data_IF_830532072521
#
_entry.id   IF_830532072521
#
_cell.length_a   1.000
_cell.length_b   1.000
_cell.length_c   1.000
_cell.angle_alpha   90.00
_cell.angle_beta   90.00
_cell.angle_gamma   90.00
#
_symmetry.space_group_name_H-M   'P 1'
#
loop_
_entity.id
_entity.type
_entity.pdbx_description
1 polymer ?
#
# COMPACT_ATOMS: atom_id res chain seq x y z
N UNK A 1 -6.76 -52.75 0.28
CA UNK A 1 -7.63 -52.34 0.93
C UNK A 1 -8.35 -52.39 2.73
N UNK A 2 -8.07 -51.66 3.19
CA UNK A 2 -9.12 -51.50 4.91
C UNK A 2 -9.91 -50.25 4.82
N UNK A 3 -11.27 -50.29 5.41
CA UNK A 3 -12.32 -49.61 5.45
C UNK A 3 -12.96 -48.84 6.70
N UNK A 4 -13.54 -47.80 7.04
CA UNK A 4 -13.78 -46.87 7.53
C UNK A 4 -14.62 -47.57 8.90
N UNK A 5 -14.22 -47.08 9.94
CA UNK A 5 -15.54 -47.17 11.09
C UNK A 5 -15.92 -45.27 11.88
N UNK A 6 -16.58 -45.45 12.09
CA UNK A 6 -17.53 -43.87 12.97
C UNK A 6 -17.91 -44.82 13.44
N UNK A 7 -18.31 -44.19 14.87
CA UNK A 7 -18.86 -44.42 15.52
C UNK A 7 -19.66 -43.21 16.49
N UNK A 8 -20.93 -43.12 17.01
CA UNK A 8 -22.08 -42.06 16.94
C UNK A 8 -23.39 -42.46 18.35
N UNK A 9 -22.66 -41.75 19.37
CA UNK A 9 -24.01 -41.79 20.48
C UNK A 9 -23.71 -41.04 21.47
N UNK A 10 -24.43 -40.28 22.29
CA UNK A 10 -25.74 -40.42 22.14
C UNK A 10 -26.46 -39.65 23.81
N UNK A 11 -27.50 -39.33 23.35
CA UNK A 11 -28.59 -38.48 24.43
C UNK A 11 -28.58 -37.94 25.83
N UNK A 12 -29.42 -37.03 26.01
CA UNK A 12 -30.39 -37.01 26.91
C UNK A 12 -30.29 -37.40 28.56
N UNK A 13 -30.89 -36.97 29.62
CA UNK A 13 -31.68 -35.94 29.68
C UNK A 13 -31.80 -35.75 31.45
N UNK A 14 -32.59 -34.39 31.95
CA UNK A 14 -33.21 -34.51 33.11
C UNK A 14 -32.83 -33.29 34.63
N UNK A 15 -33.66 -32.78 34.93
CA UNK A 15 -33.77 -31.81 36.12
C UNK A 15 -35.19 -32.13 37.19
N UNK A 16 -35.76 -31.60 37.60
CA UNK A 16 -35.11 -30.08 38.35
C UNK A 16 -35.30 -30.41 40.27
N UNK A 17 -35.66 -30.00 41.11
CA UNK A 17 -35.92 -28.40 41.57
C UNK A 17 -34.95 -28.17 42.83
N UNK A 18 -35.64 -27.24 43.95
CA UNK A 18 -36.30 -26.13 44.23
C UNK A 18 -36.35 -24.85 44.80
N UNK A 19 -36.71 -23.61 44.49
CA UNK A 19 -37.54 -22.83 44.55
C UNK A 19 -37.05 -22.19 46.45
N UNK A 20 -37.25 -20.97 47.02
CA UNK A 20 -37.07 -20.30 48.19
C UNK A 20 -37.79 -19.29 47.45
N UNK A 21 -38.39 -17.97 48.81
CA UNK A 21 -39.13 -16.91 48.41
C UNK A 21 -38.96 -16.07 49.90
N UNK A 22 -38.99 -14.92 49.52
CA UNK A 22 -39.13 -13.35 50.65
C UNK A 22 -38.35 -12.17 49.48
N UNK A 23 -39.38 -11.25 49.54
CA UNK A 23 -40.25 -10.41 50.35
C UNK A 23 -38.99 -9.93 51.61
N UNK A 24 -39.24 -8.30 51.78
CA UNK A 24 -39.31 -7.05 50.74
C UNK A 24 -39.79 -5.71 51.46
N UNK A 25 -38.89 -4.87 51.24
CA UNK A 25 -39.61 -3.27 51.65
C UNK A 25 -38.25 -2.03 51.38
N UNK A 26 -38.68 -0.86 50.70
CA UNK A 26 -37.66 0.18 50.49
C UNK A 26 -38.23 1.11 49.85
N UNK A 27 -39.63 1.95 49.21
CA UNK A 27 -39.92 3.17 49.31
C UNK A 27 -39.14 3.76 48.19
N UNK A 28 -39.92 4.86 47.49
CA UNK A 28 -39.48 5.19 45.80
C UNK A 28 -38.54 6.65 45.46
N UNK A 29 -38.39 6.74 44.23
CA UNK A 29 -38.25 8.04 43.53
C UNK A 29 -37.53 8.73 43.13
N UNK A 30 -36.42 8.31 42.48
CA UNK A 30 -35.63 8.98 41.86
C UNK A 30 -35.38 8.59 40.14
N UNK A 31 -36.00 9.89 39.73
CA UNK A 31 -36.16 9.20 38.05
C UNK A 31 -34.94 9.52 37.38
N UNK A 32 -34.17 8.09 37.00
CA UNK A 32 -33.37 7.73 35.87
C UNK A 32 -33.54 8.65 34.61
N UNK A 33 -32.72 9.28 33.99
CA UNK A 33 -32.71 10.03 32.87
C UNK A 33 -32.48 8.66 32.04
N UNK A 34 -33.56 8.82 30.93
CA UNK A 34 -33.51 8.12 29.43
C UNK A 34 -31.89 8.17 28.75
N UNK A 35 -31.37 7.69 28.03
CA UNK A 35 -30.06 8.06 27.74
C UNK A 35 -30.49 8.56 25.62
N UNK A 36 -30.70 10.24 26.35
CA UNK A 36 -30.86 11.15 24.43
C UNK A 36 -30.04 10.58 23.60
N UNK A 37 -30.52 10.60 22.47
CA UNK A 37 -29.39 10.08 21.19
C UNK A 37 -27.98 10.87 20.82
N UNK A 38 -26.94 10.44 21.13
CA UNK A 38 -25.68 10.98 21.00
C UNK A 38 -25.51 10.97 19.55
N UNK A 39 -25.41 12.48 18.69
CA UNK A 39 -25.15 12.56 17.73
C UNK A 39 -23.96 11.98 17.02
N UNK A 40 -23.91 12.14 15.77
CA UNK A 40 -22.89 11.22 15.56
C UNK A 40 -21.24 12.13 15.09
N UNK A 41 -21.17 13.09 15.96
CA UNK A 41 -19.68 14.34 16.07
C UNK A 41 -19.32 14.15 16.89
N UNK A 42 -18.69 13.62 17.68
CA UNK A 42 -17.28 13.18 18.72
C UNK A 42 -16.41 11.92 17.98
N UNK A 43 -15.91 12.38 17.11
CA UNK A 43 -14.71 11.57 17.47
C UNK A 43 -13.80 11.53 16.04
N UNK A 44 -13.94 12.80 15.18
CA UNK A 44 -12.66 13.57 14.00
C UNK A 44 -11.16 13.75 14.97
N UNK A 45 -10.68 12.46 15.40
CA UNK A 45 -9.07 12.80 16.02
C UNK A 45 -8.26 13.47 14.84
N UNK A 46 -7.29 14.59 15.34
CA UNK A 46 -6.39 15.27 14.86
C UNK A 46 -5.68 14.59 14.03
N UNK A 47 -5.85 14.15 12.44
CA UNK A 47 -4.48 12.64 12.17
C UNK A 47 -3.28 13.80 12.16
N UNK A 48 -2.79 13.21 12.71
CA UNK A 48 -1.08 13.09 12.35
C UNK A 48 -0.43 13.06 11.25
N UNK A 49 -0.76 13.17 9.67
CA UNK A 49 -0.18 13.01 8.40
C UNK A 49 0.92 13.69 8.32
N UNK A 50 1.65 12.72 7.79
CA UNK A 50 3.24 12.56 7.32
C UNK A 50 3.98 14.18 7.15
N UNK A 51 4.72 14.61 7.99
CA UNK A 51 5.46 15.57 7.58
C UNK A 51 6.79 15.30 7.66
N UNK A 52 6.78 14.70 5.92
CA UNK A 52 8.51 14.70 5.13
C UNK A 52 9.75 15.27 5.47
N UNK A 53 10.53 14.86 5.99
CA UNK A 53 11.86 15.90 6.42
C UNK A 53 12.79 15.77 5.15
N UNK A 54 12.60 17.53 4.77
CA UNK A 54 13.30 17.89 3.53
C UNK A 54 14.71 17.42 3.47
N UNK A 55 15.22 17.85 4.99
CA UNK A 55 16.77 17.86 5.00
C UNK A 55 17.46 16.29 4.59
N UNK A 56 16.95 15.12 3.67
CA UNK A 56 16.99 13.64 3.64
C UNK A 56 17.74 14.15 2.19
N UNK A 57 16.93 15.10 1.45
CA UNK A 57 17.89 15.10 0.29
C UNK A 57 18.60 16.03 0.17
N UNK A 58 19.47 16.57 0.93
CA UNK A 58 20.24 17.35 1.03
C UNK A 58 21.68 16.58 -0.22
N UNK A 59 22.21 17.57 -1.25
CA UNK A 59 23.17 16.93 -2.09
C UNK A 59 24.37 16.79 -1.55
N UNK A 60 24.94 15.50 -1.75
CA UNK A 60 25.92 15.13 -1.55
C UNK A 60 27.39 16.47 -1.81
N UNK A 61 28.10 16.67 -1.08
CA UNK A 61 28.86 18.00 -1.33
C UNK A 61 30.27 16.86 -1.53
N UNK A 62 30.85 17.11 -2.31
CA UNK A 62 32.38 16.53 -3.40
C UNK A 62 33.18 15.75 -2.39
N UNK A 63 32.52 14.26 -2.80
CA UNK A 63 33.28 12.87 -2.66
C UNK A 63 33.92 12.80 -3.60
N UNK A 64 35.55 13.39 -4.13
CA UNK A 64 36.12 12.72 -5.48
C UNK A 64 36.37 11.63 -5.23
N UNK A 65 36.44 10.91 -6.50
CA UNK A 65 36.76 9.14 -6.77
C UNK A 65 36.05 9.00 -7.80
N UNK A 66 37.30 9.11 -9.30
CA UNK A 66 37.14 8.20 -10.55
C UNK A 66 35.67 8.67 -11.07
N UNK A 67 35.42 9.53 -11.52
CA UNK A 67 34.18 9.89 -12.19
C UNK A 67 34.00 9.39 -13.38
N UNK A 68 33.52 7.86 -13.54
CA UNK A 68 33.43 7.28 -14.97
C UNK A 68 32.22 8.17 -15.63
N UNK A 69 33.06 8.80 -17.03
CA UNK A 69 32.96 9.88 -17.64
C UNK A 69 31.38 9.62 -17.63
N UNK A 70 30.17 10.46 -17.35
CA UNK A 70 29.26 10.16 -17.01
C UNK A 70 28.33 10.42 -18.71
N UNK A 71 28.18 9.29 -19.24
CA UNK A 71 27.35 9.12 -21.06
C UNK A 71 26.72 10.43 -20.94
N UNK A 72 26.51 11.51 -21.61
CA UNK A 72 25.89 12.56 -22.35
C UNK A 72 24.78 12.10 -22.68
N UNK A 73 23.26 11.76 -21.75
CA UNK A 73 22.01 11.01 -22.66
C UNK A 73 21.38 12.42 -22.85
N UNK A 74 21.81 14.04 -22.86
CA UNK A 74 20.81 14.44 -22.83
C UNK A 74 20.71 15.33 -24.56
N UNK A 75 21.29 14.45 -25.59
CA UNK A 75 20.89 15.06 -27.00
C UNK A 75 19.83 13.24 -27.18
N UNK A 76 19.47 12.65 -26.11
CA UNK A 76 18.11 11.78 -26.28
C UNK A 76 16.93 12.52 -25.79
N UNK A 77 16.77 13.39 -25.06
CA UNK A 77 15.91 14.26 -24.19
C UNK A 77 15.41 15.84 -24.59
N UNK A 78 14.30 15.44 -24.14
CA UNK A 78 13.57 16.88 -25.04
C UNK A 78 13.66 18.28 -23.85
N UNK A 79 13.55 17.17 -22.54
CA UNK A 79 13.70 18.55 -21.19
C UNK A 79 14.46 17.33 -20.07
N UNK A 80 15.88 17.65 -20.19
CA UNK A 80 16.48 17.08 -19.36
C UNK A 80 16.59 17.43 -17.56
N UNK A 81 15.66 18.56 -17.46
CA UNK A 81 15.78 18.61 -15.92
C UNK A 81 14.28 18.66 -15.49
N UNK A 82 13.30 18.09 -16.00
CA UNK A 82 12.13 17.24 -16.00
C UNK A 82 12.15 15.94 -15.37
N UNK A 83 11.37 16.06 -13.97
CA UNK A 83 11.24 15.02 -12.89
C UNK A 83 10.43 14.83 -12.41
N UNK A 84 10.04 13.90 -11.12
CA UNK A 84 9.60 13.60 -10.31
C UNK A 84 8.20 14.72 -9.59
N UNK A 85 7.20 15.34 -10.08
CA UNK A 85 6.38 15.61 -8.96
C UNK A 85 5.88 15.19 -7.83
N UNK A 86 5.98 16.22 -6.62
CA UNK A 86 5.55 14.89 -5.38
C UNK A 86 4.04 15.60 -5.09
N UNK A 87 3.37 14.72 -5.43
CA UNK A 87 1.82 14.60 -5.40
C UNK A 87 1.24 14.63 -3.87
N UNK A 88 2.09 14.15 -2.69
CA UNK A 88 2.27 14.50 -1.44
C UNK A 88 2.21 15.74 -0.28
N UNK A 89 2.53 17.40 -1.57
CA UNK A 89 2.39 18.25 -0.97
C UNK A 89 0.88 18.87 -0.84
N UNK A 90 1.16 19.96 0.17
CA UNK A 90 -0.01 20.23 1.17
C UNK A 90 -0.57 21.86 0.04
N UNK A 91 0.14 22.17 -0.41
CA UNK A 91 -0.36 23.58 -0.44
C UNK A 91 -1.42 23.99 -1.96
N UNK A 92 -1.57 23.17 -2.53
CA UNK A 92 -2.84 23.12 -3.47
C UNK A 92 -3.95 22.24 -3.70
N UNK A 93 -4.72 22.59 -3.61
CA UNK A 93 -6.23 22.46 -4.03
C UNK A 93 -6.35 21.25 -4.93
N UNK A 94 -5.30 21.03 -5.77
CA UNK A 94 -4.92 20.56 -7.53
C UNK A 94 -4.39 19.55 -7.31
N UNK A 95 -4.08 18.35 -5.93
CA UNK A 95 -3.82 17.31 -5.95
C UNK A 95 -5.07 16.00 -6.58
N UNK A 96 -4.95 16.16 -8.10
CA UNK A 96 -6.03 15.72 -8.69
C UNK A 96 -5.52 14.12 -8.52
N UNK A 97 -6.56 13.55 -7.24
CA UNK A 97 -6.59 12.00 -6.85
C UNK A 97 -7.28 11.23 -8.11
N UNK A 98 -6.10 10.10 -8.81
CA UNK A 98 -6.38 9.53 -9.77
C UNK A 98 -7.48 8.43 -9.16
N UNK A 99 -8.61 8.66 -9.52
CA UNK A 99 -9.78 7.48 -9.02
C UNK A 99 -10.14 6.82 -10.48
N UNK A 100 -11.28 5.94 -9.88
CA UNK A 100 -11.89 5.10 -10.48
C UNK A 100 -11.37 4.63 -11.98
N UNK A 101 -10.47 4.58 -12.23
CA UNK A 101 -9.84 3.80 -13.16
C UNK A 101 -8.33 2.79 -12.62
N UNK A 102 -8.74 1.26 -12.49
CA UNK A 102 -7.89 0.55 -12.24
C UNK A 102 -7.58 -0.30 -13.55
N UNK A 103 -6.29 -0.91 -13.05
CA UNK A 103 -5.64 -2.29 -13.87
C UNK A 103 -6.83 -3.28 -14.12
N UNK A 104 -7.82 -3.73 -13.44
CA UNK A 104 -8.43 -5.16 -13.47
C UNK A 104 -9.82 -4.29 -13.81
N UNK A 105 -10.12 -3.47 -14.09
CA UNK A 105 -11.60 -3.07 -14.50
C UNK A 105 -11.23 -2.31 -15.70
N UNK A 106 -10.16 -1.51 -16.09
CA UNK A 106 -10.39 -0.71 -16.54
C UNK A 106 -9.10 -0.83 -18.01
N UNK A 107 -7.96 -0.97 -17.16
CA UNK A 107 -6.87 -0.59 -17.64
C UNK A 107 -6.25 -2.03 -18.81
N UNK A 108 -6.62 -3.29 -18.52
CA UNK A 108 -6.32 -4.79 -18.93
C UNK A 108 -7.15 -4.12 -20.07
N UNK A 109 -8.44 -4.22 -19.91
CA UNK A 109 -9.54 -4.31 -21.01
C UNK A 109 -9.30 -3.04 -22.28
N UNK A 110 -8.33 -2.37 -21.90
CA UNK A 110 -7.97 -1.73 -23.15
C UNK A 110 -6.90 -1.74 -23.64
N UNK A 111 -5.59 -2.31 -22.90
CA UNK A 111 -4.28 -2.65 -23.67
C UNK A 111 -5.30 -4.06 -24.34
N UNK A 112 -5.97 -4.94 -23.96
CA UNK A 112 -6.00 -6.31 -24.70
C UNK A 112 -6.99 -6.03 -26.02
N UNK A 113 -7.87 -4.87 -26.01
CA UNK A 113 -8.31 -4.27 -26.95
C UNK A 113 -7.65 -3.79 -28.27
N UNK A 114 -6.33 -3.23 -27.89
CA UNK A 114 -5.40 -2.32 -28.90
C UNK A 114 -4.39 -3.32 -29.14
N UNK A 115 -3.43 -4.14 -28.07
CA UNK A 115 -2.44 -5.01 -28.43
C UNK A 115 -2.83 -6.12 -27.65
N UNK A 116 -3.25 -7.23 -28.13
CA UNK A 116 -3.60 -8.31 -26.89
C UNK A 116 -2.53 -9.09 -26.48
N UNK A 117 -2.04 -9.40 -26.76
CA UNK A 117 -0.48 -9.97 -26.99
C UNK A 117 0.19 -9.78 -25.82
N UNK A 118 0.55 -8.10 -25.29
CA UNK A 118 0.77 -7.57 -24.35
C UNK A 118 -0.14 -7.54 -23.21
N UNK A 119 -1.00 -7.29 -23.64
CA UNK A 119 -2.29 -7.26 -22.54
C UNK A 119 -2.08 -8.24 -21.75
N UNK A 120 -1.92 -9.47 -21.89
CA UNK A 120 -1.84 -10.83 -21.63
C UNK A 120 -0.73 -11.05 -20.70
N UNK A 121 0.54 -10.28 -21.40
CA UNK A 121 1.86 -10.50 -20.99
C UNK A 121 2.06 -9.35 -19.90
N UNK A 122 1.34 -8.30 -19.93
CA UNK A 122 1.75 -7.09 -18.90
C UNK A 122 0.90 -7.80 -17.26
N UNK A 123 -0.52 -7.97 -18.06
CA UNK A 123 -1.54 -8.80 -16.74
C UNK A 123 -0.76 -10.15 -16.06
N UNK A 124 -0.29 -10.85 -16.77
CA UNK A 124 0.68 -11.77 -16.43
C UNK A 124 2.08 -10.91 -14.84
N UNK A 125 2.65 -10.54 -15.74
CA UNK A 125 3.69 -9.71 -15.35
C UNK A 125 3.43 -8.97 -13.68
N UNK A 126 2.42 -8.43 -14.07
CA UNK A 126 1.95 -8.12 -12.54
C UNK A 126 1.52 -8.45 -11.54
N UNK A 127 0.67 -9.87 -11.98
CA UNK A 127 -0.12 -10.49 -11.06
C UNK A 127 1.45 -11.87 -10.61
N UNK A 128 2.29 -12.33 -11.16
CA UNK A 128 3.25 -12.76 -11.07
C UNK A 128 4.14 -12.33 -10.12
N UNK A 129 4.88 -10.92 -9.84
CA UNK A 129 5.05 -10.05 -9.10
C UNK A 129 4.32 -10.25 -7.99
N UNK A 130 3.14 -9.57 -8.11
CA UNK A 130 2.21 -9.23 -6.88
C UNK A 130 1.97 -10.68 -6.23
N UNK A 131 2.42 -12.21 -6.77
CA UNK A 131 2.14 -13.43 -5.96
C UNK A 131 3.93 -13.74 -5.71
N UNK A 132 4.58 -13.42 -5.35
CA UNK A 132 5.87 -13.76 -4.79
C UNK A 132 5.45 -13.80 -3.62
N UNK A 133 6.23 -14.98 -3.26
CA UNK A 133 6.56 -15.00 -1.46
C UNK A 133 6.89 -13.96 -0.44
N UNK A 134 6.46 -13.45 -0.18
CA UNK A 134 7.46 -12.46 1.00
C UNK A 134 7.28 -12.55 2.33
N UNK A 135 7.32 -13.80 2.93
CA UNK A 135 6.81 -14.51 4.13
C UNK A 135 8.08 -14.03 5.26
N UNK A 136 9.23 -13.81 4.96
CA UNK A 136 10.26 -13.62 5.81
C UNK A 136 10.07 -12.13 5.50
N UNK A 137 9.90 -11.44 5.06
CA UNK A 137 9.53 -9.66 5.02
C UNK A 137 8.65 -9.47 5.77
N UNK A 138 7.73 -9.57 5.81
CA UNK A 138 6.56 -9.65 6.18
C UNK A 138 6.25 -9.66 7.75
N UNK A 139 6.96 -11.49 7.71
CA UNK A 139 6.95 -11.48 9.32
C UNK A 139 7.79 -10.99 10.35
N UNK A 140 8.61 -10.42 9.66
CA UNK A 140 9.61 -8.81 10.88
C UNK A 140 8.85 -8.11 10.79
N UNK A 141 8.08 -7.09 9.98
CA UNK A 141 7.20 -6.29 10.14
C UNK A 141 5.80 -6.98 11.27
N UNK A 142 5.73 -8.16 11.81
CA UNK A 142 4.60 -8.19 11.95
C UNK A 142 2.89 -8.48 11.45
N UNK A 143 3.03 -8.61 10.30
CA UNK A 143 2.27 -8.28 9.26
C UNK A 143 1.85 -9.66 8.03
N UNK A 144 0.91 -9.87 7.31
CA UNK A 144 0.89 -11.07 6.57
C UNK A 144 1.71 -10.82 4.96
N UNK A 145 1.96 -11.25 4.63
CA UNK A 145 2.93 -11.35 3.30
C UNK A 145 1.75 -10.59 1.91
N UNK A 146 0.63 -11.02 1.89
CA UNK A 146 -0.16 -9.77 0.68
C UNK A 146 -0.17 -8.46 1.90
N UNK A 147 -0.65 -8.24 2.69
CA UNK A 147 -0.40 -7.09 3.47
C UNK A 147 0.58 -6.16 3.23
N UNK A 148 1.75 -6.22 4.01
CA UNK A 148 3.33 -5.98 3.59
C UNK A 148 3.58 -5.64 2.00
N UNK A 149 3.22 -7.14 0.81
CA UNK A 149 2.80 -6.44 -0.62
C UNK A 149 2.00 -5.50 -1.13
N UNK A 150 0.78 -5.29 -0.60
CA UNK A 150 0.24 -4.24 -0.77
C UNK A 150 0.57 -3.13 0.08
N UNK A 151 1.00 -3.12 0.78
CA UNK A 151 1.32 -1.54 1.30
C UNK A 151 2.55 -1.12 0.83
N UNK A 152 3.36 -1.74 0.30
CA UNK A 152 4.89 -1.43 -0.67
C UNK A 152 3.97 -0.63 -2.05
N UNK A 153 3.01 -1.43 -2.78
CA UNK A 153 2.23 -1.61 -4.45
C UNK A 153 1.59 0.37 -4.23
N UNK A 154 0.55 -0.18 -2.60
CA UNK A 154 -0.24 1.36 -2.50
C UNK A 154 0.43 2.39 -1.93
N UNK A 155 1.51 2.03 -1.43
CA UNK A 155 2.21 3.60 -1.18
C UNK A 155 2.96 4.44 -2.45
N UNK A 156 3.69 3.21 -3.55
CA UNK A 156 4.34 3.95 -4.72
C UNK A 156 2.75 4.14 -5.56
N UNK A 157 1.95 3.95 -5.65
CA UNK A 157 1.21 4.26 -6.38
C UNK A 157 0.39 5.76 -5.59
N UNK A 158 0.60 5.95 -4.67
CA UNK A 158 -0.12 7.51 -3.72
C UNK A 158 1.10 8.09 -4.13
N UNK A 159 2.64 7.86 -4.34
CA UNK A 159 3.31 8.90 -4.67
C UNK A 159 2.78 9.42 -6.10
N UNK A 160 2.34 8.53 -6.90
CA UNK A 160 1.73 9.06 -8.02
C UNK A 160 0.40 9.75 -8.28
N UNK A 161 0.00 9.63 -6.92
CA UNK A 161 -1.18 10.50 -6.67
C UNK A 161 -2.69 9.70 -6.66
N UNK A 162 -2.09 8.46 -7.24
CA UNK A 162 -3.39 7.44 -8.05
C UNK A 162 -3.68 6.57 -5.84
N UNK A 163 -5.16 6.91 -5.43
CA UNK A 163 -5.55 6.10 -4.62
C UNK A 163 -6.85 5.34 -4.62
N UNK A 164 -6.47 4.26 -4.12
CA UNK A 164 -7.95 3.52 -3.46
C UNK A 164 -8.36 3.67 -2.36
N UNK A 165 -9.66 4.07 -2.39
CA UNK A 165 -10.64 4.32 -1.77
C UNK A 165 -11.05 2.77 -0.24
N UNK A 166 -10.91 1.62 -0.74
CA UNK A 166 -11.05 0.71 0.14
C UNK A 166 -9.51 0.65 1.05
N UNK A 167 -9.08 1.34 1.00
CA UNK A 167 -7.19 1.24 1.63
C UNK A 167 -7.20 2.00 2.75
N UNK A 168 -6.71 1.69 4.19
CA UNK A 168 -6.18 2.55 4.97
C UNK A 168 -4.57 3.02 4.87
N UNK A 169 -4.23 4.00 4.28
CA UNK A 169 -3.34 4.61 4.27
C UNK A 169 -2.63 5.32 5.84
N UNK A 170 -3.17 4.76 6.89
CA UNK A 170 -2.60 4.90 7.68
C UNK A 170 -1.78 3.74 8.18
N UNK A 171 -1.90 2.95 7.84
CA UNK A 171 -1.67 1.20 8.02
C UNK A 171 -0.42 1.18 7.19
N UNK A 172 0.24 1.80 5.88
CA UNK A 172 1.67 2.40 5.58
C UNK A 172 2.62 2.87 6.53
N UNK A 173 1.95 3.18 7.59
CA UNK A 173 2.93 4.25 8.37
C UNK A 173 3.38 3.22 9.29
N UNK A 174 2.71 1.92 9.67
CA UNK A 174 2.92 0.84 10.61
C UNK A 174 3.67 -0.21 9.89
N UNK A 175 3.09 -0.69 8.78
CA UNK A 175 3.73 -1.58 7.67
C UNK A 175 5.29 -0.79 7.10
N UNK A 176 5.51 -0.08 6.67
CA UNK A 176 6.98 0.53 5.99
C UNK A 176 7.84 1.65 6.83
N UNK A 177 8.85 0.82 7.18
CA UNK A 177 9.88 1.77 8.17
C UNK A 177 10.24 2.85 7.27
N UNK A 178 10.78 3.96 7.76
CA UNK A 178 10.80 5.41 7.44
C UNK A 178 12.43 5.07 6.64
N UNK A 179 13.28 4.04 6.46
CA UNK A 179 14.39 3.90 5.92
C UNK A 179 14.13 3.34 4.80
N UNK A 180 13.03 2.67 4.23
CA UNK A 180 12.18 1.51 3.47
C UNK A 180 11.31 2.55 2.52
N UNK A 181 11.01 3.68 3.24
CA UNK A 181 10.40 4.58 2.34
C UNK A 181 10.81 5.99 1.61
N UNK A 182 12.43 6.26 2.33
CA UNK A 182 13.80 6.72 1.59
C UNK A 182 13.72 6.15 0.48
N UNK A 183 14.21 4.53 0.54
CA UNK A 183 14.75 3.99 -0.45
C UNK A 183 13.80 3.86 -1.55
N UNK A 184 11.91 3.60 -1.58
CA UNK A 184 11.19 3.26 -2.71
C UNK A 184 11.00 4.48 -3.07
N UNK A 185 11.27 5.72 -2.36
CA UNK A 185 11.21 6.97 -3.23
C UNK A 185 12.43 6.95 -3.50
N UNK A 186 13.48 6.87 -3.38
CA UNK A 186 14.56 6.97 -4.47
C UNK A 186 14.65 6.63 -5.21
N UNK A 187 14.45 4.91 -5.26
CA UNK A 187 14.05 4.31 -6.69
C UNK A 187 13.14 4.52 -7.37
N UNK A 188 12.14 4.74 -7.27
CA UNK A 188 10.66 5.09 -7.78
C UNK A 188 10.83 6.56 -8.89
N UNK A 189 11.49 7.58 -8.43
CA UNK A 189 11.26 9.20 -8.27
C UNK A 189 12.79 9.47 -8.77
N UNK A 190 13.64 9.26 -8.83
CA UNK A 190 15.22 10.11 -8.34
C UNK A 190 16.53 8.86 -8.25
N UNK A 191 16.06 7.61 -9.44
CA UNK A 191 17.04 6.31 -9.31
C UNK A 191 18.61 6.56 -9.45
N UNK A 192 18.44 7.60 -9.75
CA UNK A 192 20.12 8.58 -10.23
C UNK A 192 20.27 8.61 -8.97
N UNK A 193 20.08 8.71 -7.58
CA UNK A 193 20.58 9.14 -6.44
C UNK A 193 20.66 8.17 -5.87
N UNK A 194 20.48 7.12 -6.11
CA UNK A 194 20.49 5.83 -5.51
C UNK A 194 21.79 5.27 -5.70
N UNK A 195 22.42 4.90 -4.33
CA UNK A 195 24.28 4.66 -3.42
C UNK A 195 23.91 3.34 -3.04
N UNK A 196 25.00 2.91 -2.88
CA UNK A 196 25.63 1.68 -2.55
C UNK A 196 25.45 1.63 -0.55
N UNK A 197 25.80 3.01 -0.19
CA UNK A 197 25.38 3.09 1.37
C UNK A 197 24.00 3.03 1.83
N UNK A 198 23.07 3.60 0.92
CA UNK A 198 21.36 3.35 0.60
C UNK A 198 21.33 2.17 0.45
N UNK A 199 21.58 0.95 -0.18
CA UNK A 199 21.49 -0.28 -0.43
C UNK A 199 21.63 -0.92 1.03
N UNK A 200 23.13 -0.98 1.43
CA UNK A 200 22.92 -1.54 2.05
C UNK A 200 22.81 -0.93 4.05
N UNK A 201 22.53 0.11 3.53
CA UNK A 201 21.97 0.86 5.39
C UNK A 201 20.50 0.77 5.75
N UNK A 202 19.49 0.67 4.76
CA UNK A 202 18.52 0.31 4.90
C UNK A 202 18.36 -0.98 5.14
N UNK A 203 17.40 -2.18 6.05
CA UNK A 203 17.29 -3.58 6.02
C UNK A 203 18.76 -4.17 5.67
N UNK A 204 19.39 -3.64 6.87
CA UNK A 204 20.82 -4.87 7.48
C UNK A 204 20.19 -6.03 7.82
N UNK A 205 18.89 -6.24 8.17
CA UNK A 205 18.91 -8.03 8.42
C UNK A 205 18.06 -8.40 7.20
N UNK A 206 17.91 -7.72 5.82
CA UNK A 206 17.15 -8.62 5.16
C UNK A 206 18.28 -9.24 3.88
N UNK A 207 18.25 -10.41 3.36
CA UNK A 207 18.83 -10.93 2.45
C UNK A 207 18.87 -10.26 1.04
N UNK A 208 20.09 -10.10 0.06
CA UNK A 208 20.03 -9.53 -1.43
C UNK A 208 18.56 -9.94 -2.25
N UNK A 209 18.16 -11.19 -1.85
CA UNK A 209 16.79 -11.68 -2.96
C UNK A 209 15.75 -10.96 -2.17
N UNK A 210 15.65 -10.26 -1.06
CA UNK A 210 14.49 -9.68 -0.31
C UNK A 210 14.65 -8.11 -0.57
N UNK A 211 15.87 -7.52 -0.58
CA UNK A 211 16.23 -6.42 -1.44
C UNK A 211 15.57 -6.65 -3.02
N UNK A 212 15.63 -7.61 -3.61
CA UNK A 212 15.82 -7.86 -5.24
C UNK A 212 14.29 -8.11 -5.15
N UNK A 213 13.70 -8.72 -4.56
CA UNK A 213 12.29 -8.94 -4.43
C UNK A 213 11.35 -7.01 -4.32
N UNK A 214 11.79 -6.76 -3.57
CA UNK A 214 10.91 -5.24 -3.38
C UNK A 214 11.67 -3.77 -4.47
N UNK A 215 12.77 -4.84 -5.23
CA UNK A 215 12.67 -3.88 -6.37
C UNK A 215 12.28 -4.37 -7.59
N UNK A 216 11.30 -5.06 -7.78
CA UNK A 216 10.76 -5.80 -8.33
C UNK A 216 9.24 -5.22 -8.14
N UNK A 217 8.71 -5.18 -7.07
CA UNK A 217 7.73 -4.55 -6.50
C UNK A 217 7.70 -2.87 -6.54
N UNK A 218 8.74 -2.27 -6.22
CA UNK A 218 8.97 -1.30 -6.88
C UNK A 218 8.67 -1.03 -8.70
N UNK A 219 9.32 -1.78 -9.50
CA UNK A 219 9.29 -1.68 -11.11
C UNK A 219 8.09 -1.47 -11.52
N UNK A 220 7.61 -2.56 -11.35
CA UNK A 220 5.91 -2.65 -11.69
C UNK A 220 5.13 -1.72 -10.87
N UNK A 221 4.76 -1.77 -9.76
CA UNK A 221 4.00 -0.74 -9.54
C UNK A 221 4.28 0.83 -9.88
N UNK A 222 5.74 0.83 -10.15
CA UNK A 222 5.57 2.28 -11.24
C UNK A 222 5.33 2.35 -12.37
N UNK A 223 5.51 0.99 -13.00
CA UNK A 223 4.74 0.62 -14.58
C UNK A 223 3.59 0.92 -14.42
N UNK A 224 2.87 0.09 -13.50
CA UNK A 224 1.54 -0.02 -13.60
C UNK A 224 0.97 1.53 -13.18
N UNK A 225 1.56 2.06 -12.34
CA UNK A 225 0.55 3.83 -12.08
C UNK A 225 1.15 4.31 -13.58
N UNK A 226 2.40 4.73 -14.32
CA UNK A 226 2.43 5.28 -15.43
C UNK A 226 1.64 5.08 -16.42
N UNK A 227 1.62 3.26 -16.61
CA UNK A 227 0.47 2.97 -17.27
C UNK A 227 -0.73 3.39 -18.07
N UNK A 228 -1.09 3.46 -16.30
CA UNK A 228 -2.60 3.63 -15.98
C UNK A 228 -3.06 4.88 -16.13
N UNK A 229 -2.28 6.41 -16.13
CA UNK A 229 -2.40 7.90 -16.46
C UNK A 229 -2.43 8.12 -18.24
N UNK A 230 -0.99 7.04 -18.57
CA UNK A 230 -1.95 6.95 -20.44
C UNK A 230 -2.86 6.20 -20.71
N UNK A 231 -3.37 4.89 -20.79
CA UNK A 231 -4.45 4.60 -20.58
C UNK A 231 -5.77 5.36 -20.31
N UNK A 232 -5.70 5.98 -19.47
CA UNK A 232 -6.85 6.72 -18.83
C UNK A 232 -6.99 7.92 -20.21
N UNK A 233 -6.22 8.34 -20.04
CA UNK A 233 -5.75 9.99 -21.24
C UNK A 233 -6.72 9.15 -22.80
N UNK A 234 -6.12 8.23 -22.74
CA UNK A 234 -6.55 7.02 -24.41
C UNK A 234 -8.07 7.07 -24.37
N UNK A 235 -8.42 6.73 -23.02
CA UNK A 235 -10.10 6.30 -22.64
C UNK A 235 -10.65 7.27 -22.92
N UNK A 236 -10.18 8.98 -22.70
CA UNK A 236 -10.91 10.44 -22.52
C UNK A 236 -10.87 10.83 -23.98
N UNK A 237 -9.80 10.20 -24.76
CA UNK A 237 -9.74 11.14 -26.03
C UNK A 237 -10.64 9.94 -27.04
N UNK A 238 -10.89 8.52 -26.51
CA UNK A 238 -11.85 7.89 -27.64
C UNK A 238 -13.35 7.96 -27.09
N UNK A 239 -13.55 8.76 -25.65
CA UNK A 239 -14.84 8.98 -25.56
C UNK A 239 -15.23 10.73 -25.70
N UNK A 240 -14.61 11.27 -26.23
CA UNK A 240 -14.14 12.74 -26.38
C UNK A 240 -14.96 12.38 -28.13
#
# INVERSE_FOLDING_TARGET
MQRIHVETEGREETRPPQQEREEGEGLPGRGLPRPAGRSKEALRAPERRLRWPQRVLSSPADLDGEATRATNLACYLQDPDFGYQDFARRDEEQAQVFRDYSWEDHGFSLVNRLYSDIGHLLDEKFRRVGGLQSSAMAKRQGCEPSVFKRGIWNYIHCMFGIRYDDYDYAEVNHLLERMLKVYIKTVTCYPEKTNPEMFDRFWKQFKHSEKVHVNLLILEARMQAELLYALQAITQYMVA
#
